data_IF_145765439325
#
_entry.id   IF_145765439325
#
_cell.length_a   1.000
_cell.length_b   1.000
_cell.length_c   1.000
_cell.angle_alpha   90.00
_cell.angle_beta   90.00
_cell.angle_gamma   90.00
#
_symmetry.space_group_name_H-M   'P 1'
#
loop_
_entity.id
_entity.type
_entity.pdbx_description
1 polymer ?
#
# COMPACT_ATOMS: atom_id res chain seq x y z
N UNK A 1 6.02 -4.14 -7.02
CA UNK A 1 5.67 -3.10 -7.64
C UNK A 1 5.80 -1.87 -6.05
N UNK A 2 6.67 -0.61 -6.50
CA UNK A 2 5.98 0.55 -5.75
C UNK A 2 5.61 1.46 -6.81
N UNK A 3 4.31 2.07 -6.26
CA UNK A 3 3.53 3.35 -7.23
C UNK A 3 3.92 4.71 -6.27
N UNK A 4 4.23 5.69 -6.81
CA UNK A 4 4.61 6.59 -6.66
C UNK A 4 3.37 7.98 -7.38
N UNK A 5 2.63 8.93 -6.47
CA UNK A 5 2.29 9.57 -6.97
C UNK A 5 2.68 10.97 -7.86
N UNK A 6 1.69 10.96 -8.55
CA UNK A 6 2.16 12.55 -10.09
C UNK A 6 3.46 13.16 -10.15
N UNK A 7 2.77 13.66 -8.53
CA UNK A 7 3.73 14.71 -8.20
C UNK A 7 5.50 14.47 -7.68
N UNK A 8 5.52 13.44 -7.62
CA UNK A 8 7.09 12.60 -6.61
C UNK A 8 7.76 12.34 -7.96
N UNK A 9 9.24 12.69 -8.11
CA UNK A 9 10.32 12.76 -8.53
C UNK A 9 10.51 11.31 -8.89
N UNK A 10 10.55 10.41 -10.27
CA UNK A 10 10.78 8.84 -10.60
C UNK A 10 12.11 8.91 -10.54
N UNK A 11 13.14 9.35 -10.57
CA UNK A 11 14.76 9.10 -10.92
C UNK A 11 14.99 9.07 -9.07
N UNK A 12 14.60 10.01 -8.53
CA UNK A 12 15.19 9.93 -7.14
C UNK A 12 14.18 8.79 -6.32
N UNK A 13 12.69 8.23 -6.56
CA UNK A 13 11.99 7.21 -6.15
C UNK A 13 13.15 5.96 -6.65
N UNK A 14 13.49 5.32 -7.42
CA UNK A 14 14.42 5.12 -8.00
C UNK A 14 15.63 4.24 -7.29
N UNK A 15 16.47 6.03 -6.95
CA UNK A 15 17.42 6.07 -6.47
C UNK A 15 17.52 5.77 -5.03
N UNK A 16 16.30 5.86 -3.99
CA UNK A 16 16.09 5.89 -2.87
C UNK A 16 14.91 4.30 -2.59
N UNK A 17 14.81 3.64 -3.70
CA UNK A 17 14.21 2.44 -3.32
C UNK A 17 15.55 1.10 -3.43
N UNK A 18 16.60 1.67 -4.75
CA UNK A 18 17.92 0.99 -4.57
C UNK A 18 17.60 -0.82 -4.87
N UNK A 19 16.56 -0.78 -5.47
CA UNK A 19 16.44 -2.46 -5.65
C UNK A 19 15.83 -2.69 -7.19
N UNK A 20 16.30 -3.56 -7.54
CA UNK A 20 15.41 -3.98 -9.34
C UNK A 20 14.81 -4.85 -9.13
N UNK A 21 14.72 -5.91 -8.33
CA UNK A 21 13.33 -6.61 -8.49
C UNK A 21 12.09 -5.73 -8.11
N UNK A 22 12.06 -4.41 -7.42
CA UNK A 22 11.03 -3.43 -7.45
C UNK A 22 10.65 -2.64 -8.47
N UNK A 23 9.91 -2.96 -9.53
CA UNK A 23 8.97 -2.00 -10.86
C UNK A 23 8.48 -1.08 -9.55
N UNK A 24 8.77 0.46 -10.50
CA UNK A 24 8.44 1.88 -10.03
C UNK A 24 7.24 2.33 -10.61
N UNK A 25 6.72 2.74 -10.69
CA UNK A 25 5.39 2.84 -11.27
C UNK A 25 5.07 4.42 -10.83
N UNK A 26 4.81 5.49 -11.87
CA UNK A 26 4.56 6.90 -11.59
C UNK A 26 2.69 7.09 -11.86
N UNK A 27 1.90 6.92 -10.81
CA UNK A 27 0.44 7.29 -11.07
C UNK A 27 0.04 8.38 -11.50
N UNK A 28 0.29 9.03 -12.78
CA UNK A 28 -0.04 9.90 -13.31
C UNK A 28 -0.97 10.89 -13.26
N UNK A 29 -1.96 9.78 -13.40
CA UNK A 29 -3.60 10.27 -13.21
C UNK A 29 -3.98 10.08 -12.58
N UNK A 30 -3.45 9.62 -11.35
CA UNK A 30 -3.74 8.91 -9.61
C UNK A 30 -4.88 7.58 -10.09
N UNK A 31 -4.89 6.85 -11.21
CA UNK A 31 -5.97 6.01 -11.71
C UNK A 31 -5.89 4.90 -10.50
N UNK A 32 -4.66 4.58 -10.80
CA UNK A 32 -4.35 3.42 -9.48
C UNK A 32 -4.67 3.47 -8.14
N UNK A 33 -4.35 4.46 -7.68
CA UNK A 33 -4.66 5.13 -6.30
C UNK A 33 -6.53 5.32 -5.92
N UNK A 34 -6.66 5.93 -6.52
CA UNK A 34 -8.30 6.03 -6.98
C UNK A 34 -9.20 4.11 -7.42
N UNK A 35 -8.42 3.24 -8.19
CA UNK A 35 -9.70 2.36 -8.17
C UNK A 35 -9.32 1.57 -6.86
N UNK A 36 -7.86 1.77 -6.22
CA UNK A 36 -7.81 1.07 -5.07
C UNK A 36 -8.11 1.48 -3.83
N UNK A 37 -8.52 2.70 -3.71
CA UNK A 37 -9.28 4.08 -2.73
C UNK A 37 -7.82 4.04 -1.81
N UNK A 38 -6.69 4.11 -2.51
CA UNK A 38 -5.48 4.48 -1.85
C UNK A 38 -5.71 6.31 -1.72
N UNK A 39 -5.72 6.97 -0.50
CA UNK A 39 -5.91 8.31 -0.41
C UNK A 39 -4.61 8.85 0.17
N UNK A 40 -3.43 8.14 1.09
CA UNK A 40 -2.60 8.56 1.56
C UNK A 40 -1.22 7.85 1.68
N UNK A 41 -0.11 8.62 1.94
CA UNK A 41 1.01 7.92 1.62
C UNK A 41 2.19 7.68 3.09
N UNK A 42 2.35 6.40 3.30
CA UNK A 42 2.74 4.99 2.33
C UNK A 42 1.02 4.48 2.94
N UNK A 43 0.56 4.00 1.90
CA UNK A 43 -0.43 2.90 2.23
C UNK A 43 -0.34 1.38 1.24
N UNK A 44 -0.33 -0.10 1.95
CA UNK A 44 0.07 -0.85 1.41
C UNK A 44 -1.51 -1.27 0.65
N UNK A 45 -1.13 -2.06 -0.87
CA UNK A 45 -2.57 -2.74 -1.87
C UNK A 45 -1.95 -4.19 -1.63
N UNK A 46 -3.13 -4.69 -1.52
CA UNK A 46 -3.17 -6.66 -1.81
C UNK A 46 -4.31 -6.84 -2.60
N UNK A 47 -4.18 -6.96 -4.09
CA UNK A 47 -5.18 -7.75 -5.17
C UNK A 47 -5.06 -8.73 -5.90
N UNK A 48 -6.25 -9.57 -5.42
CA UNK A 48 -6.22 -11.05 -5.53
C UNK A 48 -5.44 -11.66 -7.19
N UNK A 49 -5.80 -12.68 -7.46
CA UNK A 49 -5.91 -13.33 -8.81
C UNK A 49 -7.34 -13.05 -10.04
N UNK A 50 -8.23 -12.52 -9.48
CA UNK A 50 -9.40 -12.33 -9.53
C UNK A 50 -9.92 -10.50 -9.61
N UNK A 51 -8.32 -9.77 -9.77
CA UNK A 51 -8.23 -8.16 -9.72
C UNK A 51 -9.34 -7.51 -9.00
N UNK A 52 -9.51 -8.14 -7.60
CA UNK A 52 -10.34 -7.31 -6.85
C UNK A 52 -9.35 -7.22 -5.06
N UNK A 53 -9.44 -5.90 -4.44
CA UNK A 53 -8.72 -5.59 -3.72
C UNK A 53 -9.28 -6.42 -2.34
N UNK A 54 -8.06 -6.99 -2.02
CA UNK A 54 -8.14 -7.92 -1.10
C UNK A 54 -7.13 -7.04 0.56
N UNK A 55 -6.72 -6.01 0.14
CA UNK A 55 -6.34 -5.66 1.39
C UNK A 55 -5.71 -4.09 0.85
N UNK A 56 -6.42 -2.63 1.45
CA UNK A 56 -6.04 -1.57 1.81
C UNK A 56 -5.53 -0.91 3.21
N UNK A 57 -4.22 -0.45 3.35
CA UNK A 57 -4.14 -0.11 4.42
C UNK A 57 -2.73 0.30 5.14
N UNK A 58 -2.65 0.22 5.97
CA UNK A 58 -0.57 0.66 6.69
C UNK A 58 0.32 -0.74 6.77
N UNK A 59 1.48 -0.85 6.79
CA UNK A 59 1.76 -2.03 6.87
C UNK A 59 1.84 -2.18 7.90
N UNK A 60 2.34 -1.84 9.33
CA UNK A 60 2.53 -1.72 10.48
C UNK A 60 1.38 -0.78 11.00
N UNK A 61 1.23 -0.86 12.50
CA UNK A 61 0.55 0.08 13.14
C UNK A 61 1.26 1.57 13.78
N UNK A 62 2.30 1.03 13.63
CA UNK A 62 3.34 2.39 13.77
C UNK A 62 4.71 1.86 12.77
N UNK A 63 5.44 2.60 12.25
CA UNK A 63 6.75 2.74 11.03
C UNK A 63 7.67 2.16 11.60
N UNK A 64 8.09 2.21 12.81
CA UNK A 64 9.14 0.98 13.91
C UNK A 64 8.36 0.00 14.52
N UNK A 65 7.22 -0.88 13.98
CA UNK A 65 6.98 -1.29 14.94
C UNK A 65 7.44 -2.52 15.02
N UNK A 66 7.61 -3.81 16.01
CA UNK A 66 8.25 -5.16 15.94
C UNK A 66 7.45 -5.82 16.04
N UNK A 67 5.77 -5.61 16.71
CA UNK A 67 4.80 -6.74 16.92
C UNK A 67 4.06 -7.36 16.06
N UNK A 68 4.27 -8.36 15.86
CA UNK A 68 4.01 -9.09 14.17
C UNK A 68 2.26 -9.32 14.43
N UNK A 69 1.63 -9.11 15.25
CA UNK A 69 -0.10 -9.11 15.63
C UNK A 69 -0.34 -7.71 14.88
N UNK A 70 0.68 -6.93 14.63
CA UNK A 70 0.34 -4.98 14.20
C UNK A 70 0.61 -5.91 12.15
N UNK A 71 1.46 -6.78 11.65
CA UNK A 71 1.95 -6.68 10.68
C UNK A 71 1.10 -7.08 9.32
N UNK A 72 0.02 -5.80 9.10
CA UNK A 72 -1.22 -6.08 8.62
C UNK A 72 -1.21 -6.78 7.24
N UNK A 73 -0.03 -5.72 6.52
CA UNK A 73 0.10 -5.89 5.05
C UNK A 73 0.71 -7.62 4.73
N UNK A 74 1.48 -7.92 5.92
CA UNK A 74 2.15 -9.31 5.73
C UNK A 74 1.14 -10.80 5.77
N UNK A 75 0.03 -9.91 6.94
CA UNK A 75 -0.75 -10.78 7.65
C UNK A 75 -1.96 -11.45 6.16
N UNK A 76 -2.50 -9.88 5.78
CA UNK A 76 -3.31 -10.07 4.66
C UNK A 76 -2.64 -10.78 3.20
N UNK A 77 -1.21 -10.71 2.80
CA UNK A 77 -0.80 -11.15 1.97
C UNK A 77 -0.71 -12.95 2.47
N UNK A 78 -0.64 -13.36 3.80
CA UNK A 78 -0.45 -14.28 4.15
C UNK A 78 -1.61 -15.10 3.89
N UNK A 79 -2.47 -14.45 4.17
CA UNK A 79 -3.95 -15.35 3.99
C UNK A 79 -4.47 -15.32 2.42
N UNK A 80 -4.06 -14.58 1.67
CA UNK A 80 -4.46 -14.66 0.61
C UNK A 80 -3.92 -15.36 -0.07
N UNK A 81 -2.22 -15.86 -0.09
CA UNK A 81 -1.49 -16.82 -0.64
C UNK A 81 -2.08 -18.48 0.18
N UNK A 82 -3.01 -18.41 1.15
CA UNK A 82 -3.39 -19.69 1.90
C UNK A 82 -4.83 -19.93 1.40
N UNK A 83 -5.32 -18.93 0.52
CA UNK A 83 -7.09 -19.39 0.32
C UNK A 83 -7.88 -19.03 1.02
N UNK A 84 -7.19 -18.01 2.04
CA UNK A 84 -8.15 -17.72 3.46
C UNK A 84 -8.91 -16.65 2.96
N UNK A 85 -10.07 -15.96 3.59
CA UNK A 85 -10.62 -14.82 3.71
C UNK A 85 -9.73 -13.36 3.85
N UNK A 86 -9.86 -12.37 3.33
CA UNK A 86 -9.34 -11.25 4.11
C UNK A 86 -9.23 -11.23 5.51
N UNK A 87 -8.25 -11.13 6.52
CA UNK A 87 -8.68 -10.42 7.91
C UNK A 87 -9.39 -9.34 7.97
N UNK A 88 -10.35 -9.78 9.31
CA UNK A 88 -10.84 -8.37 9.61
C UNK A 88 -10.15 -8.25 11.00
N UNK A 89 -9.42 -6.66 10.15
CA UNK A 89 -8.67 -5.44 11.51
C UNK A 89 -9.61 -4.75 12.38
N UNK A 90 -8.37 -4.24 13.10
CA UNK A 90 -8.74 -3.14 13.86
C UNK A 90 -8.55 -1.67 12.99
N UNK A 91 -8.97 -0.22 13.63
CA UNK A 91 -8.96 0.68 12.68
C UNK A 91 -7.59 0.95 12.70
N UNK A 92 -6.20 0.45 13.17
CA UNK A 92 -4.91 1.09 12.96
C UNK A 92 -4.49 0.26 11.68
N UNK A 93 -5.40 -0.83 10.78
CA UNK A 93 -5.08 -1.53 9.96
C UNK A 93 -5.58 -0.57 8.78
N UNK A 94 -6.52 0.10 8.61
CA UNK A 94 -7.00 0.83 7.83
C UNK A 94 -6.86 2.70 7.73
N UNK A 95 -6.68 3.49 9.05
CA UNK A 95 -6.65 4.63 9.33
C UNK A 95 -5.27 4.82 9.02
N UNK A 96 -4.98 5.76 7.38
CA UNK A 96 -3.78 5.78 7.40
C UNK A 96 -3.06 6.92 8.48
N UNK A 97 -1.67 7.07 8.98
CA UNK A 97 -1.31 8.23 9.61
C UNK A 97 -0.11 8.75 8.88
N UNK A 98 -0.42 9.04 7.76
CA UNK A 98 0.33 9.60 6.35
C UNK A 98 0.09 10.74 5.75
N UNK A 99 0.60 11.55 5.06
CA UNK A 99 0.55 12.41 4.55
C UNK A 99 -0.76 12.05 3.32
N UNK A 100 -1.60 12.79 3.48
CA UNK A 100 -2.56 12.31 2.42
C UNK A 100 -1.98 13.06 1.12
N UNK A 101 -2.97 12.30 -0.16
CA UNK A 101 -2.44 12.56 -1.33
C UNK A 101 -3.28 13.68 -1.56
N UNK A 102 -2.71 14.57 -2.51
CA UNK A 102 -3.46 15.94 -2.95
C UNK A 102 -4.78 15.38 -3.35
N UNK A 103 -6.29 16.05 -2.82
CA UNK A 103 -6.94 15.83 -3.68
C UNK A 103 -7.54 17.16 -4.66
N UNK A 104 -7.31 16.31 -5.74
CA UNK A 104 -8.34 17.37 -6.77
C UNK A 104 -9.34 17.74 -6.27
N UNK A 105 -9.67 18.89 -5.99
CA UNK A 105 -10.50 19.58 -5.64
C UNK A 105 -10.98 20.26 -7.02
#
# INVERSE_FOLDING_TARGET
YAIIPAYADLEYAKEMIDDESISIIQDSDDSLATACGVYATPQAVIIDNQRKLFYRGNYNRTRYCTLKESNYAEIALTALTRGEPPPVFNIFATQSYGCELPNDL
#
